data_IF_148962991757
#
_entry.id   IF_148962991757
#
_cell.length_a   1.000
_cell.length_b   1.000
_cell.length_c   1.000
_cell.angle_alpha   90.00
_cell.angle_beta   90.00
_cell.angle_gamma   90.00
#
_symmetry.space_group_name_H-M   'P 1'
#
loop_
_entity.id
_entity.type
_entity.pdbx_description
1 polymer ?
#
# COMPACT_ATOMS: atom_id res chain seq x y z
N UNK A 1 40.83 -3.75 2.81
CA UNK A 1 39.25 -2.73 2.84
C UNK A 1 39.00 -1.68 3.11
N UNK A 2 40.13 -0.68 3.42
CA UNK A 2 39.57 0.71 3.96
C UNK A 2 39.83 1.72 2.65
N UNK A 3 39.91 1.72 1.54
CA UNK A 3 40.00 2.18 0.30
C UNK A 3 38.42 2.60 -0.55
N UNK A 4 38.10 1.51 0.10
CA UNK A 4 37.03 1.61 -1.18
C UNK A 4 35.29 2.17 -0.74
N UNK A 5 34.68 3.24 -1.59
CA UNK A 5 33.60 3.69 -1.33
C UNK A 5 32.64 2.66 -0.68
N UNK A 6 31.43 2.85 -0.30
CA UNK A 6 30.21 2.21 -0.09
C UNK A 6 29.65 0.98 -1.58
N UNK A 7 29.73 2.25 -2.44
CA UNK A 7 29.08 1.44 -3.62
C UNK A 7 30.35 0.26 -4.61
N UNK A 8 31.61 0.72 -4.31
CA UNK A 8 32.39 -0.65 -4.62
C UNK A 8 32.83 -1.33 -3.58
N UNK A 9 32.71 -1.43 -2.31
CA UNK A 9 32.21 -3.02 -1.40
C UNK A 9 31.11 -3.29 -1.96
N UNK A 10 29.72 -2.72 -2.37
CA UNK A 10 28.92 -3.83 -2.92
C UNK A 10 29.24 -4.16 -4.06
N UNK A 11 29.81 -3.22 -4.84
CA UNK A 11 30.05 -4.26 -6.33
C UNK A 11 31.19 -5.16 -6.09
N UNK A 12 31.95 -4.66 -5.31
CA UNK A 12 32.93 -6.19 -4.95
C UNK A 12 32.18 -7.31 -4.46
N UNK A 13 31.37 -7.42 -3.90
CA UNK A 13 30.57 -8.31 -2.74
C UNK A 13 30.35 -8.97 -3.98
N UNK A 14 29.02 -8.63 -4.67
CA UNK A 14 28.31 -9.00 -6.18
C UNK A 14 29.53 -9.91 -6.96
N UNK A 15 30.39 -9.09 -7.73
CA UNK A 15 31.34 -9.84 -8.12
C UNK A 15 31.57 -11.07 -7.26
N UNK A 16 32.20 -11.06 -6.10
CA UNK A 16 32.40 -12.38 -5.68
C UNK A 16 31.81 -13.27 -5.32
N UNK A 17 30.05 -13.26 -5.13
CA UNK A 17 29.39 -13.78 -5.75
C UNK A 17 28.88 -14.70 -6.69
N UNK A 18 29.06 -13.78 -7.97
CA UNK A 18 28.79 -13.92 -9.15
C UNK A 18 30.72 -15.36 -9.00
N UNK A 19 31.34 -15.18 -8.89
CA UNK A 19 32.42 -15.30 -8.87
C UNK A 19 32.43 -17.19 -8.30
N UNK A 20 31.79 -17.11 -7.59
CA UNK A 20 31.56 -18.33 -6.46
C UNK A 20 30.64 -19.05 -6.93
N UNK A 21 29.57 -18.62 -8.04
CA UNK A 21 28.66 -19.38 -8.28
C UNK A 21 29.05 -19.81 -9.34
N UNK A 22 30.27 -19.37 -10.42
CA UNK A 22 30.55 -19.99 -11.63
C UNK A 22 31.25 -21.01 -11.68
N UNK A 23 32.27 -20.56 -10.18
CA UNK A 23 33.62 -21.69 -9.95
C UNK A 23 32.47 -23.10 -10.15
N UNK A 24 31.69 -23.07 -9.05
CA UNK A 24 30.79 -24.31 -9.00
C UNK A 24 29.81 -24.68 -9.91
N UNK A 25 29.64 -23.92 -10.74
CA UNK A 25 28.75 -23.92 -11.94
C UNK A 25 29.71 -24.88 -12.91
N UNK A 26 31.14 -24.67 -13.11
CA UNK A 26 32.38 -25.45 -13.75
C UNK A 26 32.73 -26.43 -13.45
N UNK A 27 32.27 -26.23 -11.66
CA UNK A 27 32.85 -27.76 -11.06
C UNK A 27 31.43 -29.17 -11.09
N UNK A 28 30.68 -28.58 -11.52
CA UNK A 28 29.42 -29.16 -11.54
C UNK A 28 28.43 -29.60 -10.29
N UNK A 29 29.15 -28.85 -9.90
CA UNK A 29 28.89 -28.75 -7.94
C UNK A 29 26.79 -28.26 -7.93
N UNK A 30 26.38 -29.24 -7.23
CA UNK A 30 24.91 -28.95 -6.96
C UNK A 30 24.57 -27.96 -5.58
N UNK A 31 24.30 -26.84 -6.15
CA UNK A 31 24.05 -25.76 -5.15
C UNK A 31 22.98 -25.52 -4.94
N UNK A 32 22.20 -25.24 -3.56
CA UNK A 32 21.07 -24.53 -3.07
C UNK A 32 22.06 -23.08 -2.64
N UNK A 33 21.27 -22.21 -3.23
CA UNK A 33 21.69 -20.64 -3.25
C UNK A 33 20.07 -19.95 -2.33
N UNK A 34 20.49 -19.21 -1.01
CA UNK A 34 19.83 -18.68 -0.95
C UNK A 34 19.92 -17.34 -0.70
N UNK A 35 18.81 -16.00 -1.44
CA UNK A 35 19.25 -14.69 -1.95
C UNK A 35 18.35 -13.99 -0.77
N UNK A 36 19.06 -13.60 0.16
CA UNK A 36 18.42 -12.40 1.04
C UNK A 36 18.60 -11.01 0.73
N UNK A 37 17.81 -10.02 0.46
CA UNK A 37 17.24 -8.93 0.03
C UNK A 37 18.06 -7.95 -0.87
N UNK A 38 18.37 -8.88 -2.15
CA UNK A 38 19.82 -8.29 -3.03
C UNK A 38 19.08 -7.09 -3.97
N UNK A 39 17.64 -6.60 -3.73
CA UNK A 39 17.26 -5.61 -4.34
C UNK A 39 17.70 -4.01 -4.20
N UNK A 40 17.83 -3.61 -2.41
CA UNK A 40 17.89 -2.15 -1.90
C UNK A 40 19.67 -2.16 -2.34
N UNK A 41 20.22 -3.52 -2.69
CA UNK A 41 21.56 -3.08 -2.74
C UNK A 41 22.03 -2.54 -3.98
N UNK A 42 21.05 -2.30 -4.89
CA UNK A 42 21.38 -1.82 -6.47
C UNK A 42 20.52 -1.02 -6.35
N UNK A 43 21.27 0.14 -7.42
CA UNK A 43 20.75 1.03 -7.91
C UNK A 43 19.41 0.56 -9.37
N UNK A 44 18.61 1.41 -9.61
CA UNK A 44 17.51 1.20 -10.78
C UNK A 44 18.16 0.67 -12.15
N UNK A 45 19.67 0.76 -12.52
CA UNK A 45 20.10 0.20 -13.83
C UNK A 45 20.70 -1.12 -13.45
N UNK A 46 21.24 -1.34 -12.17
CA UNK A 46 21.50 -2.91 -11.93
C UNK A 46 20.40 -3.80 -11.53
N UNK A 47 19.69 -3.00 -11.13
CA UNK A 47 18.50 -4.33 -11.06
C UNK A 47 17.86 -5.27 -11.73
N UNK A 48 18.26 -4.45 -13.21
CA UNK A 48 17.90 -5.80 -14.45
C UNK A 48 18.64 -6.23 -14.57
N UNK A 49 20.11 -6.16 -14.30
CA UNK A 49 21.12 -7.06 -14.59
C UNK A 49 21.34 -8.22 -13.43
N UNK A 50 21.10 -8.03 -12.05
CA UNK A 50 21.09 -8.93 -11.25
C UNK A 50 19.73 -10.00 -11.50
N UNK A 51 18.62 -9.33 -12.15
CA UNK A 51 17.55 -9.91 -12.44
C UNK A 51 17.80 -11.01 -13.11
N UNK A 52 18.88 -10.86 -14.62
CA UNK A 52 18.95 -11.77 -15.70
C UNK A 52 19.95 -12.26 -14.85
N UNK A 53 20.83 -12.15 -14.44
CA UNK A 53 21.59 -12.87 -14.00
C UNK A 53 20.99 -14.40 -13.25
N UNK A 54 20.00 -14.05 -11.97
CA UNK A 54 19.27 -15.15 -10.88
C UNK A 54 18.73 -15.86 -12.11
N UNK A 55 18.17 -15.43 -13.13
CA UNK A 55 17.36 -16.45 -13.82
C UNK A 55 18.72 -17.15 -14.91
N UNK A 56 19.45 -16.80 -15.49
CA UNK A 56 20.70 -17.35 -15.74
C UNK A 56 21.26 -18.90 -15.07
N UNK A 57 21.39 -17.99 -13.55
CA UNK A 57 21.38 -19.36 -12.64
C UNK A 57 20.43 -20.16 -12.40
N UNK A 58 18.95 -19.78 -12.68
CA UNK A 58 17.86 -20.48 -12.65
C UNK A 58 17.93 -21.57 -13.68
N UNK A 59 17.52 -21.13 -14.96
CA UNK A 59 17.62 -22.08 -16.18
C UNK A 59 19.23 -23.46 -16.05
N UNK A 60 20.55 -22.61 -15.50
CA UNK A 60 21.29 -23.71 -15.53
C UNK A 60 21.21 -25.23 -14.59
N UNK A 61 21.75 -25.89 -14.66
CA UNK A 61 21.89 -27.59 -13.92
C UNK A 61 22.80 -27.12 -12.57
N UNK A 62 21.92 -28.17 -11.92
CA UNK A 62 23.10 -28.28 -10.36
C UNK A 62 22.15 -27.19 -9.37
N UNK A 63 21.74 -25.67 -9.59
CA UNK A 63 21.24 -24.90 -9.04
C UNK A 63 19.63 -24.58 -8.19
N UNK A 64 19.55 -24.84 -7.53
CA UNK A 64 18.48 -24.24 -6.44
C UNK A 64 18.30 -23.08 -5.77
N UNK A 65 17.12 -22.36 -5.67
CA UNK A 65 17.08 -20.93 -5.42
C UNK A 65 15.88 -20.64 -4.65
N UNK A 66 16.27 -20.11 -3.47
CA UNK A 66 15.18 -19.15 -2.38
C UNK A 66 15.65 -18.01 -2.42
N UNK A 67 14.46 -16.81 -2.98
CA UNK A 67 14.93 -15.45 -2.89
C UNK A 67 14.06 -15.04 -1.97
N UNK A 68 14.78 -13.81 -0.83
CA UNK A 68 13.68 -13.27 0.05
C UNK A 68 13.86 -11.68 -0.39
N UNK A 69 12.76 -11.13 -0.15
CA UNK A 69 12.85 -9.80 -0.66
C UNK A 69 11.63 -8.89 -0.05
N UNK A 70 11.60 -7.67 0.51
CA UNK A 70 10.60 -7.26 1.06
C UNK A 70 9.84 -6.15 -0.39
N UNK A 71 10.93 -5.76 -1.35
CA UNK A 71 10.39 -5.32 -2.16
C UNK A 71 9.19 -5.62 -3.35
N UNK A 72 8.57 -5.31 -3.19
CA UNK A 72 6.88 -6.14 -4.01
C UNK A 72 7.43 -5.82 -5.48
N UNK A 73 8.03 -4.81 -6.20
CA UNK A 73 8.74 -5.04 -7.58
C UNK A 73 9.64 -5.64 -7.86
N UNK A 74 10.46 -5.96 -7.24
CA UNK A 74 11.31 -6.47 -7.71
C UNK A 74 10.92 -7.99 -7.49
N UNK A 75 10.07 -8.45 -6.56
CA UNK A 75 9.15 -9.48 -6.60
C UNK A 75 8.64 -9.82 -7.70
N UNK A 76 7.40 -8.89 -8.22
CA UNK A 76 6.50 -9.17 -9.19
C UNK A 76 7.30 -9.58 -10.63
N UNK A 77 8.65 -8.76 -10.70
CA UNK A 77 9.50 -8.15 -11.83
C UNK A 77 10.22 -10.01 -11.77
N UNK A 78 10.84 -10.74 -11.17
CA UNK A 78 11.36 -11.77 -10.72
C UNK A 78 10.36 -13.02 -11.26
N UNK A 79 9.04 -13.03 -10.45
CA UNK A 79 7.98 -13.81 -10.87
C UNK A 79 7.66 -13.77 -12.49
N UNK A 80 7.15 -12.42 -13.24
CA UNK A 80 7.19 -12.64 -14.60
C UNK A 80 8.01 -12.93 -15.62
N UNK A 81 9.34 -13.05 -15.10
CA UNK A 81 10.87 -13.41 -15.51
C UNK A 81 11.22 -14.91 -16.32
N UNK A 82 11.07 -15.67 -14.47
CA UNK A 82 11.37 -16.74 -14.57
C UNK A 82 11.35 -17.45 -13.23
N UNK A 83 9.85 -17.19 -12.29
CA UNK A 83 9.88 -17.70 -11.01
C UNK A 83 8.11 -18.14 -11.80
N UNK A 84 7.88 -19.60 -11.42
CA UNK A 84 6.26 -19.42 -11.96
C UNK A 84 5.24 -19.43 -10.40
N UNK A 85 4.10 -18.99 -10.58
CA UNK A 85 3.16 -18.56 -9.79
C UNK A 85 2.99 -19.47 -8.22
N UNK A 86 3.17 -20.48 -8.69
CA UNK A 86 2.95 -21.68 -7.71
C UNK A 86 3.74 -21.51 -6.82
N UNK A 87 4.95 -21.13 -6.81
CA UNK A 87 6.34 -21.03 -5.96
C UNK A 87 6.44 -19.49 -5.14
N UNK A 88 5.56 -18.79 -6.04
CA UNK A 88 5.81 -17.46 -5.13
C UNK A 88 4.88 -17.55 -4.00
N UNK A 89 5.54 -16.97 -2.99
CA UNK A 89 5.12 -17.19 -1.30
C UNK A 89 4.97 -16.03 -0.59
N UNK A 90 4.06 -15.69 0.55
CA UNK A 90 4.11 -14.39 1.28
C UNK A 90 4.28 -14.80 2.72
N UNK A 91 5.40 -13.85 3.71
CA UNK A 91 5.56 -14.50 4.64
C UNK A 91 4.38 -13.16 5.83
N UNK A 92 3.97 -13.98 6.71
CA UNK A 92 3.79 -12.39 7.49
C UNK A 92 4.30 -13.41 9.07
N UNK A 93 4.26 -12.65 9.99
CA UNK A 93 4.42 -12.98 11.29
C UNK A 93 3.36 -12.44 12.21
N UNK A 94 2.45 -13.30 12.58
CA UNK A 94 1.42 -12.59 13.65
C UNK A 94 1.96 -13.36 15.31
N UNK A 95 0.91 -13.38 16.31
CA UNK A 95 1.27 -14.20 17.51
C UNK A 95 1.30 -15.58 17.50
N UNK A 96 1.16 -16.15 16.76
CA UNK A 96 1.51 -17.62 17.07
C UNK A 96 2.95 -17.97 16.36
N UNK A 97 3.24 -17.13 15.49
CA UNK A 97 4.71 -17.70 14.66
C UNK A 97 4.58 -17.06 13.44
N UNK A 98 5.74 -18.04 12.24
CA UNK A 98 5.55 -17.07 10.98
C UNK A 98 4.63 -18.12 10.11
N UNK A 99 3.76 -17.37 9.56
CA UNK A 99 3.25 -17.99 8.16
C UNK A 99 3.36 -17.94 7.07
N UNK A 100 3.61 -18.74 6.04
CA UNK A 100 3.69 -18.46 4.82
C UNK A 100 2.42 -18.80 3.86
N UNK A 101 1.98 -18.23 3.04
CA UNK A 101 0.76 -18.20 2.16
C UNK A 101 1.09 -17.75 0.93
N UNK A 102 0.24 -18.60 -0.28
CA UNK A 102 0.73 -18.22 -1.79
C UNK A 102 0.26 -16.50 -1.86
N UNK A 103 1.18 -16.12 -1.98
CA UNK A 103 1.46 -14.77 -2.51
C UNK A 103 0.04 -14.25 -3.68
N UNK A 104 -1.11 -13.34 -2.75
CA UNK A 104 -1.98 -12.99 -3.63
C UNK A 104 -1.26 -11.83 -4.14
N UNK A 105 -1.91 -10.95 -5.48
CA UNK A 105 -2.61 -9.86 -5.41
C UNK A 105 -0.92 -9.46 -6.10
N UNK A 106 -0.41 -10.37 -7.06
CA UNK A 106 1.26 -10.15 -7.34
C UNK A 106 1.02 -9.61 -8.57
N UNK A 107 -0.15 -9.56 -9.62
CA UNK A 107 -0.49 -9.35 -10.95
C UNK A 107 -1.83 -8.66 -10.82
N UNK A 108 -1.44 -6.98 -11.15
CA UNK A 108 -2.54 -6.09 -11.08
C UNK A 108 -3.87 -6.15 -10.52
N UNK A 109 -3.79 -6.19 -8.98
CA UNK A 109 -4.73 -6.41 -8.09
C UNK A 109 -6.21 -5.70 -8.68
N UNK A 110 -5.97 -4.61 -8.93
CA UNK A 110 -7.12 -3.70 -9.66
C UNK A 110 -8.13 -4.69 -10.47
N UNK A 111 -7.11 -4.72 -11.65
CA UNK A 111 -8.44 -5.56 -12.51
C UNK A 111 -8.46 -6.73 -12.71
N UNK A 112 -7.78 -7.42 -11.76
CA UNK A 112 -8.15 -9.02 -11.73
C UNK A 112 -8.64 -9.11 -10.61
N UNK A 113 -9.10 -8.48 -9.40
CA UNK A 113 -9.49 -8.66 -8.18
C UNK A 113 -10.88 -7.57 -7.87
N UNK A 114 -10.37 -6.05 -7.75
CA UNK A 114 -11.07 -5.19 -7.24
C UNK A 114 -12.17 -4.58 -7.87
N UNK A 115 -11.83 -4.22 -9.27
CA UNK A 115 -12.82 -3.97 -10.63
C UNK A 115 -13.71 -5.27 -10.65
N UNK A 116 -13.80 -6.21 -10.55
CA UNK A 116 -14.92 -7.18 -10.49
C UNK A 116 -15.85 -6.92 -9.44
N UNK A 117 -15.34 -6.67 -8.16
CA UNK A 117 -15.61 -6.87 -6.93
C UNK A 117 -16.27 -5.65 -5.95
N UNK A 118 -16.06 -4.76 -6.92
CA UNK A 118 -16.44 -3.28 -6.43
C UNK A 118 -17.98 -3.19 -6.33
N UNK A 119 -18.69 -3.53 -6.99
CA UNK A 119 -20.34 -3.59 -6.51
C UNK A 119 -21.15 -4.61 -5.14
N UNK A 120 -19.73 -5.61 -4.86
CA UNK A 120 -20.22 -6.92 -4.11
C UNK A 120 -19.48 -7.00 -3.04
N UNK A 121 -18.37 -6.22 -2.96
CA UNK A 121 -16.89 -6.40 -1.68
C UNK A 121 -17.19 -4.81 -1.13
N UNK A 122 -17.45 -4.64 -0.09
CA UNK A 122 -17.03 -3.15 0.48
C UNK A 122 -15.49 -2.58 0.36
N UNK A 123 -14.98 -3.33 0.98
CA UNK A 123 -13.27 -3.57 0.99
C UNK A 123 -12.63 -3.41 -0.43
N UNK A 124 -13.27 -3.84 -1.38
CA UNK A 124 -12.80 -3.96 -2.42
C UNK A 124 -13.36 -2.54 -3.01
N UNK A 125 -13.80 -1.47 -2.92
CA UNK A 125 -14.69 -0.43 -3.37
C UNK A 125 -13.98 0.39 -2.90
N UNK A 126 -13.20 0.15 -1.41
CA UNK A 126 -13.36 1.44 -0.97
C UNK A 126 -11.62 1.32 -1.21
N UNK A 127 -10.85 0.64 -1.27
CA UNK A 127 -10.09 0.46 -2.13
C UNK A 127 -9.29 0.49 -3.33
N UNK A 128 -10.60 1.00 -4.08
CA UNK A 128 -10.19 1.52 -5.43
C UNK A 128 -10.21 2.89 -5.49
N UNK A 129 -10.85 3.32 -4.11
CA UNK A 129 -11.05 5.32 -4.49
C UNK A 129 -9.57 5.63 -4.76
N UNK A 130 -8.65 5.49 -4.26
CA UNK A 130 -7.48 6.56 -4.21
C UNK A 130 -7.16 5.89 -6.06
N UNK A 131 -6.99 4.62 -6.54
CA UNK A 131 -7.12 4.65 -7.79
C UNK A 131 -7.57 5.18 -9.07
N UNK A 132 -8.74 5.25 -8.53
CA UNK A 132 -9.74 6.12 -9.57
C UNK A 132 -9.40 7.31 -9.50
N UNK A 133 -9.50 8.07 -8.15
CA UNK A 133 -8.64 9.35 -7.66
C UNK A 133 -7.58 9.73 -8.94
N UNK A 134 -6.71 9.17 -8.94
CA UNK A 134 -5.55 9.14 -9.94
C UNK A 134 -5.56 9.02 -11.23
N UNK A 135 -6.55 7.97 -11.64
CA UNK A 135 -7.25 7.84 -12.62
C UNK A 135 -7.80 9.07 -13.70
N UNK A 136 -8.23 9.77 -12.81
CA UNK A 136 -9.52 10.86 -13.17
C UNK A 136 -8.24 11.77 -13.43
N UNK A 137 -6.99 12.32 -11.99
CA UNK A 137 -6.14 13.43 -12.21
C UNK A 137 -4.88 13.25 -13.63
N UNK A 138 -4.96 11.61 -13.77
CA UNK A 138 -3.90 11.86 -15.08
C UNK A 138 -4.83 11.83 -16.57
N UNK A 139 -6.79 12.23 -16.04
CA UNK A 139 -7.30 11.89 -17.79
C UNK A 139 -7.67 12.92 -17.85
N UNK A 140 -8.37 13.69 -16.84
CA UNK A 140 -9.64 14.63 -16.64
C UNK A 140 -8.85 15.77 -16.16
N UNK A 141 -7.29 15.79 -15.14
CA UNK A 141 -7.05 17.17 -14.15
C UNK A 141 -7.69 17.04 -12.65
N UNK A 142 -7.01 17.41 -12.02
CA UNK A 142 -7.15 17.73 -10.48
C UNK A 142 -8.43 18.74 -10.01
N UNK A 143 -8.63 19.78 -11.08
CA UNK A 143 -10.18 20.31 -11.01
C UNK A 143 -11.09 19.36 -11.70
N UNK A 144 -11.03 18.31 -11.90
CA UNK A 144 -12.49 17.87 -12.04
C UNK A 144 -13.17 17.26 -10.74
N UNK A 145 -15.01 17.37 -11.06
CA UNK A 145 -15.46 17.45 -9.93
C UNK A 145 -15.06 15.85 -9.49
N UNK A 146 -15.52 14.57 -9.78
CA UNK A 146 -14.80 13.50 -9.36
C UNK A 146 -13.61 13.31 -8.93
N UNK A 147 -12.69 13.99 -9.33
CA UNK A 147 -11.39 13.71 -8.35
C UNK A 147 -11.47 14.92 -7.00
N UNK A 148 -11.79 15.50 -6.91
CA UNK A 148 -12.51 16.56 -5.86
C UNK A 148 -13.07 15.76 -4.64
N UNK A 149 -14.42 15.15 -5.43
CA UNK A 149 -14.96 14.17 -4.53
C UNK A 149 -14.19 12.87 -4.03
N UNK A 150 -13.54 12.44 -4.79
CA UNK A 150 -12.50 10.64 -4.27
C UNK A 150 -11.66 11.24 -3.56
N UNK A 151 -11.48 12.75 -3.22
CA UNK A 151 -10.17 13.61 -2.60
C UNK A 151 -10.70 13.75 -1.07
N UNK A 152 -12.16 14.08 -1.28
CA UNK A 152 -12.69 14.38 -0.24
C UNK A 152 -13.19 12.85 0.58
N UNK A 153 -13.12 11.62 0.14
CA UNK A 153 -13.31 10.70 0.60
C UNK A 153 -12.04 10.08 1.22
N UNK A 154 -10.88 10.61 0.98
CA UNK A 154 -9.40 10.40 1.24
C UNK A 154 -9.44 11.43 2.44
N UNK A 155 -9.60 12.42 2.61
CA UNK A 155 -9.39 13.52 3.80
C UNK A 155 -10.52 14.20 4.16
N UNK A 156 -10.63 14.69 5.06
CA UNK A 156 -11.83 15.09 5.85
C UNK A 156 -11.85 16.54 5.50
N UNK A 157 -13.37 16.81 4.25
CA UNK A 157 -13.58 18.06 3.95
C UNK A 157 -15.14 18.44 4.46
N UNK A 158 -15.59 19.75 3.88
CA UNK A 158 -16.95 19.84 4.13
C UNK A 158 -17.84 18.96 3.52
N UNK A 159 -17.85 18.20 2.65
CA UNK A 159 -18.61 17.64 1.59
C UNK A 159 -18.24 16.10 2.04
N UNK A 160 -17.55 15.52 2.73
CA UNK A 160 -16.82 14.35 3.34
C UNK A 160 -18.26 13.22 3.44
N UNK A 161 -18.81 14.05 4.55
CA UNK A 161 -19.87 12.68 5.26
C UNK A 161 -20.91 12.89 4.76
N UNK A 162 -21.38 14.15 4.01
CA UNK A 162 -22.87 14.11 2.62
C UNK A 162 -21.93 13.26 1.31
N UNK A 163 -20.95 12.48 1.26
CA UNK A 163 -20.66 12.27 0.36
C UNK A 163 -21.64 10.48 0.11
N UNK A 164 -22.45 9.91 -0.70
CA UNK A 164 -23.53 8.99 -1.15
C UNK A 164 -22.84 8.14 -1.38
N UNK A 165 -23.33 6.70 -1.39
CA UNK A 165 -22.56 5.72 -2.13
C UNK A 165 -22.97 5.58 -3.62
N UNK A 166 -24.00 6.22 -3.89
CA UNK A 166 -24.26 6.19 -5.51
C UNK A 166 -23.66 7.46 -6.19
N UNK A 167 -23.64 8.88 -5.31
CA UNK A 167 -21.77 9.12 -6.25
C UNK A 167 -20.99 8.54 -6.38
N UNK A 168 -20.46 7.56 -5.82
CA UNK A 168 -19.04 6.74 -5.65
C UNK A 168 -19.59 5.67 -6.98
N UNK A 169 -20.49 5.48 -7.41
CA UNK A 169 -21.23 4.37 -8.67
C UNK A 169 -21.17 5.00 -9.54
N UNK A 170 -21.57 6.10 -9.49
CA UNK A 170 -21.80 7.49 -10.62
C UNK A 170 -20.08 7.38 -11.15
N UNK A 171 -19.12 7.81 -10.56
CA UNK A 171 -17.83 7.95 -10.53
C UNK A 171 -17.20 6.84 -11.25
N UNK A 172 -17.22 5.54 -10.66
CA UNK A 172 -16.94 4.43 -10.84
C UNK A 172 -17.73 3.75 -12.71
N UNK A 173 -18.92 4.36 -12.66
CA UNK A 173 -19.30 3.87 -14.01
C UNK A 173 -19.16 4.93 -15.04
N UNK A 174 -18.16 6.02 -14.74
CA UNK A 174 -17.52 7.08 -15.27
C UNK A 174 -16.59 6.92 -15.71
N UNK A 175 -15.67 5.92 -15.03
CA UNK A 175 -14.63 5.41 -15.49
C UNK A 175 -14.39 4.46 -16.00
N UNK A 176 -15.25 3.40 -16.34
CA UNK A 176 -14.94 1.76 -16.53
C UNK A 176 -16.52 1.37 -17.64
N UNK A 177 -17.44 2.33 -17.46
CA UNK A 177 -18.86 1.77 -18.13
C UNK A 177 -19.54 0.97 -17.15
N UNK A 178 -20.94 0.92 -17.66
CA UNK A 178 -22.11 0.58 -17.23
C UNK A 178 -22.05 -0.97 -16.50
N UNK A 179 -20.92 -1.70 -16.59
CA UNK A 179 -21.12 -3.05 -16.85
C UNK A 179 -21.49 -4.04 -16.26
N UNK A 180 -21.63 -3.27 -14.93
CA UNK A 180 -21.56 -3.68 -13.65
C UNK A 180 -22.76 -3.25 -12.77
N UNK A 181 -24.06 -3.26 -11.58
CA UNK A 181 -25.02 -2.21 -11.08
C UNK A 181 -24.76 -2.73 -9.26
N UNK A 182 -25.20 -2.11 -8.52
CA UNK A 182 -25.07 -2.15 -7.47
C UNK A 182 -26.26 -3.18 -7.46
N UNK A 183 -26.46 -4.21 -6.36
CA UNK A 183 -27.73 -4.87 -5.88
C UNK A 183 -28.80 -4.29 -5.07
N UNK A 184 -28.23 -3.61 -4.34
CA UNK A 184 -28.78 -2.62 -2.93
C UNK A 184 -28.89 -1.07 -3.35
N UNK A 185 -29.86 -0.48 -2.22
CA UNK A 185 -30.13 0.45 -2.46
C UNK A 185 -28.59 1.67 -1.75
N UNK A 186 -28.25 2.93 -3.06
CA UNK A 186 -27.18 3.34 -2.57
C UNK A 186 -27.25 5.00 -2.06
N UNK A 187 -28.31 4.73 -1.34
CA UNK A 187 -28.51 6.07 -0.22
C UNK A 187 -27.97 6.91 0.84
N UNK A 188 -26.61 5.01 1.10
CA UNK A 188 -25.76 5.62 2.67
C UNK A 188 -24.64 6.60 2.26
N UNK A 189 -24.29 6.96 3.19
CA UNK A 189 -23.10 7.40 3.32
C UNK A 189 -21.72 6.67 3.48
N UNK A 190 -20.63 7.15 2.10
CA UNK A 190 -19.48 6.28 1.74
C UNK A 190 -18.48 6.49 2.96
N UNK A 191 -18.87 7.55 4.12
CA UNK A 191 -17.87 7.48 5.38
C UNK A 191 -18.36 6.15 6.23
N UNK A 192 -19.74 6.27 6.33
CA UNK A 192 -19.95 5.06 7.14
C UNK A 192 -19.50 3.86 6.34
N UNK A 193 -19.97 3.44 5.39
CA UNK A 193 -19.61 1.85 4.28
C UNK A 193 -18.27 2.44 4.95
N UNK A 194 -16.85 3.18 5.07
CA UNK A 194 -15.71 3.37 5.32
C UNK A 194 -15.43 2.56 6.81
N UNK A 195 -16.11 3.63 7.74
CA UNK A 195 -15.85 2.87 8.98
C UNK A 195 -16.35 1.69 9.44
N UNK A 196 -17.39 1.26 8.83
CA UNK A 196 -18.16 -0.52 9.34
C UNK A 196 -17.03 -0.99 8.47
N UNK A 197 -16.82 -0.74 7.33
CA UNK A 197 -15.59 -2.06 6.73
C UNK A 197 -14.04 -1.80 7.15
N UNK A 198 -13.66 -0.81 8.09
CA UNK A 198 -12.65 -1.08 8.99
C UNK A 198 -12.93 -1.23 10.13
N UNK A 199 -13.84 -1.29 10.78
CA UNK A 199 -14.58 -1.94 12.07
C UNK A 199 -14.70 -3.72 11.77
N UNK A 200 -15.09 -4.09 10.36
CA UNK A 200 -14.47 -5.65 9.99
C UNK A 200 -13.48 -6.05 9.68
N UNK A 201 -12.76 -5.31 9.53
CA UNK A 201 -11.53 -5.41 9.01
C UNK A 201 -10.46 -6.01 10.65
N UNK A 202 -11.17 -5.20 11.44
CA UNK A 202 -10.28 -5.56 12.81
C UNK A 202 -10.39 -6.75 13.45
N UNK A 203 -11.42 -7.58 12.84
CA UNK A 203 -12.08 -8.81 13.67
C UNK A 203 -11.61 -9.75 12.48
N UNK A 204 -10.78 -9.38 11.09
CA UNK A 204 -10.73 -10.62 10.13
C UNK A 204 -9.49 -11.40 10.16
N UNK A 205 -9.25 -12.70 10.21
CA UNK A 205 -8.49 -13.41 10.05
C UNK A 205 -7.24 -12.50 9.78
N UNK A 206 -6.07 -12.84 9.60
CA UNK A 206 -4.59 -12.49 9.52
C UNK A 206 -4.97 -13.33 7.91
N UNK A 207 -4.07 -12.23 6.89
CA UNK A 207 -3.98 -12.81 5.33
C UNK A 207 -3.03 -11.45 4.99
N UNK A 208 -2.57 -12.33 3.79
CA UNK A 208 -2.42 -11.31 2.89
C UNK A 208 -3.15 -10.31 2.21
N UNK A 209 -4.19 -9.68 3.04
CA UNK A 209 -5.37 -8.59 2.49
C UNK A 209 -4.89 -7.40 2.13
N UNK A 210 -4.75 -6.95 1.02
CA UNK A 210 -4.08 -5.23 0.57
C UNK A 210 -5.19 -4.49 0.88
N UNK A 211 -6.51 -4.87 0.41
CA UNK A 211 -7.63 -4.12 0.53
C UNK A 211 -7.85 -3.92 2.42
N UNK A 212 -7.67 -4.60 3.22
CA UNK A 212 -7.70 -4.35 4.60
C UNK A 212 -6.54 -3.42 4.51
N UNK A 213 -5.32 -2.97 4.79
CA UNK A 213 -4.73 -1.94 4.84
C UNK A 213 -5.18 -0.72 4.22
N UNK A 214 -5.66 -0.67 3.03
CA UNK A 214 -6.00 0.53 2.70
C UNK A 214 -7.13 1.00 2.68
N UNK A 215 -8.13 -0.16 3.30
CA UNK A 215 -9.63 0.96 4.05
C UNK A 215 -9.13 1.30 5.39
N UNK A 216 -8.19 0.12 6.28
CA UNK A 216 -8.04 0.84 7.54
C UNK A 216 -7.02 2.40 7.61
N UNK A 217 -5.96 2.12 6.36
CA UNK A 217 -5.33 3.27 6.39
C UNK A 217 -6.06 4.91 6.06
N UNK A 218 -6.92 4.83 4.95
CA UNK A 218 -8.13 5.55 4.89
C UNK A 218 -8.93 5.94 5.88
N UNK A 219 -9.76 4.98 6.49
CA UNK A 219 -10.26 5.24 7.73
C UNK A 219 -9.49 5.62 9.00
N UNK A 220 -8.60 5.49 9.49
CA UNK A 220 -7.57 5.79 10.49
C UNK A 220 -7.56 7.44 10.25
N UNK A 221 -7.30 7.91 8.34
CA UNK A 221 -6.32 9.25 8.42
C UNK A 221 -7.73 10.30 8.66
N UNK A 222 -9.30 9.43 7.72
CA UNK A 222 -10.18 10.33 7.79
C UNK A 222 -11.00 10.76 9.26
N UNK A 223 -10.73 9.54 10.67
CA UNK A 223 -11.22 10.01 11.60
C UNK A 223 -10.04 11.29 12.66
N UNK A 224 -8.89 10.90 12.06
CA UNK A 224 -7.93 11.87 12.71
C UNK A 224 -8.31 13.17 12.22
N UNK A 225 -8.58 13.36 11.14
CA UNK A 225 -8.65 14.56 10.58
C UNK A 225 -9.98 15.15 10.84
N UNK A 226 -10.87 14.11 10.65
CA UNK A 226 -12.37 14.82 11.69
C UNK A 226 -12.32 15.06 12.70
N UNK A 227 -11.39 14.39 13.78
CA UNK A 227 -11.31 14.63 15.16
C UNK A 227 -10.76 16.03 15.43
N UNK A 228 -9.45 16.27 14.69
CA UNK A 228 -8.82 17.25 14.41
C UNK A 228 -9.30 18.82 13.92
N UNK A 229 -10.24 18.74 13.23
CA UNK A 229 -11.03 19.82 12.53
C UNK A 229 -12.13 20.04 13.24
N UNK A 230 -12.76 18.70 14.02
CA UNK A 230 -13.77 19.14 14.57
C UNK A 230 -13.12 20.08 16.35
N UNK A 231 -12.27 19.64 16.02
CA UNK A 231 -11.81 19.94 18.08
C UNK A 231 -11.19 21.87 17.60
N UNK A 232 -10.58 21.99 16.30
CA UNK A 232 -10.15 23.22 16.05
C UNK A 232 -11.22 24.08 15.60
N UNK A 233 -12.06 24.26 14.78
CA UNK A 233 -13.37 24.59 14.59
C UNK A 233 -13.74 25.74 13.95
N UNK A 234 -12.64 25.79 12.84
CA UNK A 234 -12.37 26.79 11.79
C UNK A 234 -12.83 26.09 10.62
N UNK A 235 -13.75 25.98 9.90
CA UNK A 235 -14.06 25.67 8.33
C UNK A 235 -13.70 26.67 7.53
N UNK A 236 -13.01 27.76 7.86
CA UNK A 236 -12.27 28.82 6.38
C UNK A 236 -10.95 28.28 6.57
N UNK A 237 -10.21 28.07 7.44
CA UNK A 237 -9.00 27.25 7.70
C UNK A 237 -9.17 26.13 7.12
N UNK A 238 -10.01 25.07 7.58
CA UNK A 238 -10.22 23.57 6.53
C UNK A 238 -9.58 24.05 5.51
N UNK A 239 -11.10 24.82 5.07
CA UNK A 239 -10.92 24.62 3.34
C UNK A 239 -10.24 25.83 2.71
N UNK A 240 -8.71 25.94 3.51
CA UNK A 240 -7.77 26.85 2.83
C UNK A 240 -6.66 25.82 2.52
N UNK A 241 -6.45 24.90 3.05
CA UNK A 241 -5.49 23.47 2.68
C UNK A 241 -5.85 22.94 1.65
N UNK A 242 -5.00 23.11 0.70
CA UNK A 242 -5.07 22.89 -0.25
C UNK A 242 -3.66 20.98 -1.03
N UNK A 243 -2.95 21.04 0.48
CA UNK A 243 -1.98 20.25 0.17
C UNK A 243 -1.39 20.03 1.29
N UNK A 244 -1.10 18.62 1.98
CA UNK A 244 -0.58 18.15 3.36
C UNK A 244 -1.47 18.35 4.23
N UNK A 245 -2.60 17.54 3.96
CA UNK A 245 -3.69 17.92 4.93
C UNK A 245 -3.71 17.25 6.34
N UNK A 246 -3.31 16.48 6.81
CA UNK A 246 -3.10 15.75 7.86
C UNK A 246 -1.73 16.48 8.39
N UNK A 247 -0.61 16.29 7.98
CA UNK A 247 0.38 17.49 9.00
C UNK A 247 -0.17 18.85 9.28
N UNK A 248 -1.01 19.68 8.50
CA UNK A 248 -1.17 20.79 8.39
C UNK A 248 -2.11 20.78 9.70
N UNK A 249 -3.18 20.39 9.51
CA UNK A 249 -4.25 20.12 10.92
C UNK A 249 -3.51 19.66 11.93
N UNK A 250 -2.64 19.19 12.12
CA UNK A 250 -1.96 18.35 13.46
C UNK A 250 -1.16 19.74 13.93
N UNK A 251 -0.46 20.21 13.07
CA UNK A 251 0.42 21.24 13.11
C UNK A 251 -0.85 22.29 14.04
N UNK A 252 -1.33 22.54 13.56
CA UNK A 252 -2.05 23.88 13.62
C UNK A 252 -2.92 23.37 15.33
N UNK A 253 -3.38 21.80 14.50
CA UNK A 253 -3.94 21.24 16.43
C UNK A 253 -2.94 21.72 17.73
N UNK A 254 -2.00 21.58 17.59
CA UNK A 254 -0.61 21.22 18.61
C UNK A 254 -0.59 22.51 18.73
N UNK A 255 -0.25 23.66 18.28
CA UNK A 255 -0.08 24.94 18.55
C UNK A 255 -1.76 25.35 19.28
N UNK A 256 -2.77 24.73 19.10
CA UNK A 256 -3.90 25.43 20.13
C UNK A 256 -4.32 24.39 21.21
N UNK A 257 -4.02 23.29 21.22
CA UNK A 257 -4.00 22.12 22.08
C UNK A 257 -2.79 21.48 22.55
N UNK A 258 -1.83 22.27 22.78
CA UNK A 258 -0.41 21.70 23.31
C UNK A 258 -0.50 20.76 24.59
N UNK A 259 -0.02 19.99 24.56
CA UNK A 259 -0.18 19.09 26.06
C UNK A 259 -1.52 18.21 25.91
N UNK A 260 -2.20 18.08 24.89
CA UNK A 260 -3.74 16.81 24.92
C UNK A 260 -2.88 15.49 24.33
N UNK A 261 -3.21 14.73 24.91
CA UNK A 261 -3.13 13.36 25.13
C UNK A 261 -3.02 12.77 23.54
N UNK A 262 -3.66 13.58 22.81
CA UNK A 262 -4.31 12.66 21.15
C UNK A 262 -2.91 13.09 20.38
N UNK A 263 -2.19 14.09 20.48
CA UNK A 263 -1.01 14.62 20.40
C UNK A 263 -0.47 13.48 19.79
N UNK A 264 0.27 12.78 20.47
CA UNK A 264 0.96 11.36 20.35
C UNK A 264 0.25 10.33 19.40
N UNK A 265 -1.16 9.99 19.40
CA UNK A 265 -2.05 9.26 19.01
C UNK A 265 -1.84 9.53 17.23
N UNK A 266 -1.93 10.97 17.35
CA UNK A 266 -2.13 11.73 15.72
C UNK A 266 -0.82 11.63 14.94
N UNK A 267 0.86 11.72 15.77
CA UNK A 267 1.59 11.82 14.84
C UNK A 267 1.78 10.61 14.82
N UNK A 268 1.18 9.85 15.62
CA UNK A 268 1.66 8.17 14.73
C UNK A 268 0.97 8.04 13.48
N UNK A 269 -0.55 8.43 13.02
CA UNK A 269 -1.43 8.43 11.89
C UNK A 269 -0.44 9.51 10.88
N UNK A 270 0.36 10.09 10.89
CA UNK A 270 1.64 11.16 10.05
C UNK A 270 2.23 10.17 9.16
N UNK A 271 2.97 9.48 10.89
CA UNK A 271 4.18 8.50 10.43
C UNK A 271 3.56 7.65 9.35
N UNK A 272 2.39 6.30 10.10
CA UNK A 272 2.05 5.21 9.39
C UNK A 272 0.76 5.64 8.09
N UNK A 273 0.29 6.72 7.90
CA UNK A 273 -0.29 6.49 6.96
C UNK A 273 -0.05 7.66 5.75
N UNK A 274 1.04 7.21 4.93
CA UNK A 274 1.39 8.11 3.76
C UNK A 274 0.37 9.10 3.00
N UNK A 275 0.55 10.44 2.64
CA UNK A 275 -0.17 11.21 2.46
C UNK A 275 -0.90 11.02 0.60
N UNK A 276 0.67 10.61 -0.18
CA UNK A 276 0.52 10.26 -1.48
C UNK A 276 0.30 8.64 -1.25
N UNK A 277 -1.39 8.54 -1.63
CA UNK A 277 -1.33 7.20 -2.24
C UNK A 277 -1.87 7.89 -3.98
N UNK A 278 -0.66 7.86 -4.51
CA UNK A 278 -1.04 7.84 -5.86
C UNK A 278 -0.80 6.90 -6.65
N UNK A 279 -0.65 6.53 -7.60
CA UNK A 279 -1.19 5.64 -8.85
C UNK A 279 0.20 4.57 -9.51
N UNK A 280 0.73 4.33 -8.53
CA UNK A 280 1.93 3.19 -8.73
C UNK A 280 1.45 1.53 -7.99
N UNK A 281 2.03 0.17 -8.72
CA UNK A 281 2.79 -0.80 -8.16
C UNK A 281 3.19 -0.26 -6.54
N UNK A 282 4.70 0.54 -6.87
CA UNK A 282 5.35 1.22 -5.86
C UNK A 282 4.66 1.91 -4.80
N UNK A 283 3.59 2.22 -5.09
CA UNK A 283 2.83 3.21 -4.32
C UNK A 283 2.06 2.54 -2.87
N UNK A 284 1.40 1.71 -2.91
CA UNK A 284 1.03 0.98 -1.78
C UNK A 284 2.37 0.24 -1.36
N UNK A 285 3.37 -0.08 -1.50
CA UNK A 285 5.03 -0.55 -1.00
C UNK A 285 5.02 -0.16 0.16
N UNK A 286 4.73 1.37 0.26
CA UNK A 286 4.78 1.56 2.31
C UNK A 286 3.78 1.21 3.01
N UNK A 287 2.22 1.27 2.63
CA UNK A 287 1.27 0.37 3.02
C UNK A 287 1.50 -0.95 3.08
N UNK A 288 1.83 -1.60 2.15
CA UNK A 288 2.36 -3.16 2.16
C UNK A 288 2.99 -3.74 3.21
N UNK A 289 4.42 -2.81 3.24
CA UNK A 289 5.47 -2.86 4.29
C UNK A 289 5.01 -2.45 5.69
N UNK A 290 3.80 -1.82 6.40
CA UNK A 290 2.81 -2.02 6.99
C UNK A 290 2.42 -3.19 7.90
N UNK A 291 2.87 -3.28 9.29
CA UNK A 291 2.06 -4.52 9.04
C UNK A 291 0.56 -4.23 9.49
N UNK A 292 -0.19 -4.95 9.36
CA UNK A 292 -1.29 -5.48 9.60
C UNK A 292 -1.58 -5.25 11.27
N UNK A 293 -1.11 -5.41 12.04
CA UNK A 293 -1.26 -5.61 13.34
C UNK A 293 -1.35 -4.26 13.48
N UNK A 294 -0.43 -2.90 13.50
CA UNK A 294 0.17 -1.80 13.89
C UNK A 294 -0.76 -1.03 13.19
N UNK A 295 -1.48 -1.53 11.98
CA UNK A 295 -2.94 -0.78 11.83
C UNK A 295 -4.16 -0.51 12.17
N UNK A 296 -4.65 -2.04 12.64
CA UNK A 296 -5.68 -2.39 13.29
C UNK A 296 -5.88 -1.61 14.43
N UNK A 297 -4.53 -1.59 15.64
CA UNK A 297 -4.19 -1.06 16.64
C UNK A 297 -4.62 0.61 16.55
N UNK A 298 -3.66 0.58 15.45
CA UNK A 298 -3.50 2.24 15.56
C UNK A 298 -4.84 2.83 14.92
N UNK A 299 -5.82 1.94 14.29
CA UNK A 299 -7.45 2.27 13.80
C UNK A 299 -7.89 2.25 15.56
N UNK A 300 -8.14 1.33 16.46
CA UNK A 300 -8.46 1.47 17.57
C UNK A 300 -8.00 2.65 18.82
N UNK A 301 -7.06 3.05 18.66
CA UNK A 301 -6.20 4.30 19.33
C UNK A 301 -7.57 5.34 18.93
N UNK A 302 -7.24 5.32 17.48
CA UNK A 302 -7.52 6.52 16.66
C UNK A 302 -9.49 6.71 17.23
N UNK A 303 -9.98 5.60 17.28
CA UNK A 303 -11.42 5.58 17.49
C UNK A 303 -11.73 5.91 18.80
N UNK A 304 -10.93 6.05 19.71
CA UNK A 304 -10.63 6.28 21.08
C UNK A 304 -10.74 7.90 21.11
N UNK A 305 -10.29 8.33 20.63
CA UNK A 305 -9.92 9.66 20.46
C UNK A 305 -11.54 10.55 20.53
N UNK A 306 -12.33 9.88 19.93
CA UNK A 306 -13.89 10.71 19.49
C UNK A 306 -14.52 10.03 20.41
#
# INVERSE_FOLDING_TARGET
MATLSTGEKKALYILNIIFDIRVRQEAGQATFMVVDDVADSFDYKNKYAIIQYLKDVAEGDGFQQVILTHNFDFFRTIKSRFVGYGNCLMVSRNSDGITLAKAAGIDNVFVNDWKAHFFNDSKKRIASVPFMRNLIEFTKGDGDAGYLKLTSLLHWRADTASTTEAELDEIYQGLFGLGQKPVDDRTGSVVNGIYAAASECLVAPDGANFEHKIVLSIAIRLKAEEFMAGKINDPSFLASISQNQTPKLLKRYTAQFSGDPSVKVLDKVVLMTPENIHLNAFMYEPILDMSDEHLRKLYGEVVALA
#
